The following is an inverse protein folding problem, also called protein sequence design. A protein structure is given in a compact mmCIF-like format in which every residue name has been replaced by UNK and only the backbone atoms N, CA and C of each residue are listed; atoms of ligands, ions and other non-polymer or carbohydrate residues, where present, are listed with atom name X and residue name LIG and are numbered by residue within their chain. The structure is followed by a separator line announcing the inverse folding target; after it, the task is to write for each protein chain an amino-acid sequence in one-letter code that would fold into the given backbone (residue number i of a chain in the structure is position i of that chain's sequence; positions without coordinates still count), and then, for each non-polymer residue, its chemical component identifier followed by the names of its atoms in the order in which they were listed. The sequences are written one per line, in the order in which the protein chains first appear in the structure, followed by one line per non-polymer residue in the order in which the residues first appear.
data_IF_657530402308
#
_entry.id   IF_657530402308
#
_cell.length_a   1.000
_cell.length_b   1.000
_cell.length_c   1.000
_cell.angle_alpha   90.00
_cell.angle_beta   90.00
_cell.angle_gamma   90.00
#
_symmetry.space_group_name_H-M   'P 1'
#
loop_
_entity.id
_entity.type
_entity.pdbx_description
1 polymer ?
#
# COMPACT_ATOMS: atom_id res chain seq x y z
N UNK A 1 54.69 -25.21 -31.86
CA UNK A 1 54.32 -24.48 -30.62
C UNK A 1 53.41 -23.40 -32.01
N UNK A 2 52.04 -23.42 -31.80
CA UNK A 2 50.67 -23.03 -32.75
C UNK A 2 50.92 -21.17 -32.86
N UNK A 3 51.41 -20.52 -33.16
CA UNK A 3 50.74 -19.54 -33.36
C UNK A 3 50.05 -18.86 -34.17
N UNK A 4 48.95 -18.63 -33.66
CA UNK A 4 46.90 -17.90 -34.43
C UNK A 4 47.67 -16.63 -34.96
N UNK A 5 47.44 -16.23 -36.01
CA UNK A 5 47.06 -14.91 -36.23
C UNK A 5 46.20 -14.30 -36.39
N UNK A 6 44.99 -13.42 -36.16
CA UNK A 6 43.89 -13.25 -36.14
C UNK A 6 44.55 -11.64 -37.22
N UNK A 7 43.78 -11.99 -38.25
CA UNK A 7 43.46 -10.89 -39.36
C UNK A 7 42.13 -10.14 -39.55
N UNK A 8 42.10 -8.50 -39.08
CA UNK A 8 41.56 -7.39 -39.36
C UNK A 8 39.79 -8.05 -39.44
N UNK A 9 38.95 -6.78 -38.67
CA UNK A 9 38.36 -5.67 -39.30
C UNK A 9 36.69 -5.91 -39.11
N UNK A 10 36.03 -6.58 -38.13
CA UNK A 10 34.83 -6.03 -37.69
C UNK A 10 34.12 -6.04 -36.37
N UNK A 11 34.89 -5.05 -35.68
CA UNK A 11 34.89 -4.45 -34.27
C UNK A 11 34.00 -3.30 -34.21
N UNK A 12 33.12 -2.64 -35.15
CA UNK A 12 32.00 -1.92 -35.49
C UNK A 12 31.03 -2.86 -35.16
N UNK A 13 30.49 -3.78 -35.71
CA UNK A 13 29.40 -4.23 -35.55
C UNK A 13 28.92 -4.90 -34.69
N UNK A 14 29.84 -5.43 -33.95
CA UNK A 14 29.69 -6.15 -32.35
C UNK A 14 29.52 -4.98 -30.90
N UNK A 15 29.84 -3.65 -31.20
CA UNK A 15 29.56 -2.75 -29.96
C UNK A 15 28.45 -2.25 -30.09
N UNK A 16 27.75 -2.51 -31.65
CA UNK A 16 26.29 -1.96 -31.60
C UNK A 16 25.49 -3.25 -31.29
N UNK A 17 25.40 -4.52 -31.45
CA UNK A 17 24.79 -5.65 -30.94
C UNK A 17 24.70 -5.65 -29.40
N UNK A 18 26.12 -5.13 -28.52
CA UNK A 18 26.37 -4.78 -27.62
C UNK A 18 25.50 -4.14 -26.47
N UNK A 19 25.09 -2.69 -27.11
CA UNK A 19 24.26 -1.21 -27.09
C UNK A 19 22.36 -1.69 -27.40
N UNK A 20 22.54 -2.83 -28.31
CA UNK A 20 21.17 -3.22 -28.09
C UNK A 20 20.58 -4.02 -27.72
N UNK A 21 21.10 -4.92 -27.27
CA UNK A 21 20.78 -5.79 -26.26
C UNK A 21 20.71 -5.02 -24.49
N UNK A 22 21.53 -4.10 -24.26
CA UNK A 22 21.85 -3.72 -23.20
C UNK A 22 20.31 -2.71 -23.44
N UNK A 23 19.83 -1.64 -24.12
CA UNK A 23 18.84 -0.88 -24.42
C UNK A 23 17.19 -2.08 -24.55
N UNK A 24 17.66 -2.94 -24.79
CA UNK A 24 16.37 -3.79 -24.63
C UNK A 24 16.06 -4.79 -23.43
N UNK A 25 17.77 -4.31 -22.48
CA UNK A 25 16.99 -5.31 -20.96
C UNK A 25 16.78 -3.93 -20.18
N UNK A 26 17.27 -2.55 -20.57
CA UNK A 26 16.84 -1.64 -19.49
C UNK A 26 15.17 -0.76 -20.45
N UNK A 27 14.93 -1.18 -21.16
CA UNK A 27 13.59 -0.82 -22.09
C UNK A 27 12.47 -1.83 -21.45
N UNK A 28 12.75 -3.12 -20.59
CA UNK A 28 12.29 -3.83 -20.43
C UNK A 28 11.81 -3.70 -18.94
N UNK A 29 13.09 -3.14 -18.37
CA UNK A 29 13.40 -2.80 -17.02
C UNK A 29 12.40 -1.66 -16.44
N UNK A 30 12.58 -0.78 -17.57
CA UNK A 30 11.36 0.72 -17.17
C UNK A 30 10.13 0.73 -17.78
N UNK A 31 9.87 -0.42 -18.42
CA UNK A 31 8.28 -0.67 -18.81
C UNK A 31 7.66 -1.70 -17.64
N UNK A 32 8.33 -2.35 -17.00
CA UNK A 32 8.22 -3.46 -15.98
C UNK A 32 7.80 -1.98 -14.30
N UNK A 33 8.40 -0.85 -14.41
CA UNK A 33 8.74 -0.11 -13.44
C UNK A 33 7.66 1.55 -13.84
N UNK A 34 6.64 1.10 -15.12
CA UNK A 34 6.21 2.37 -15.10
C UNK A 34 4.80 2.55 -14.38
N UNK A 35 4.75 2.85 -12.80
CA UNK A 35 3.78 3.39 -12.33
C UNK A 35 3.01 4.58 -12.79
N UNK A 36 2.20 4.34 -13.69
CA UNK A 36 0.91 4.88 -14.10
C UNK A 36 0.24 5.08 -13.42
N UNK A 37 0.81 6.31 -12.73
CA UNK A 37 -0.17 7.34 -11.93
C UNK A 37 -1.55 7.78 -12.67
N UNK A 38 -2.39 6.70 -13.34
CA UNK A 38 -3.55 6.63 -13.26
C UNK A 38 -4.61 8.05 -13.32
N UNK A 39 -4.84 9.09 -13.58
CA UNK A 39 -5.91 10.55 -12.81
C UNK A 39 -7.21 9.55 -12.57
N UNK A 40 -7.49 9.46 -11.25
CA UNK A 40 -8.55 9.07 -10.94
C UNK A 40 -9.92 9.86 -11.22
N UNK A 41 -9.71 9.02 -12.31
CA UNK A 41 -11.28 9.04 -12.55
C UNK A 41 -12.00 7.83 -11.25
N UNK A 42 -13.31 8.33 -11.00
CA UNK A 42 -14.45 7.57 -10.16
C UNK A 42 -14.57 6.09 -10.59
N UNK A 43 -13.41 5.30 -10.87
CA UNK A 43 -13.93 3.60 -11.39
C UNK A 43 -14.23 3.06 -9.90
N UNK A 44 -15.09 2.76 -9.94
CA UNK A 44 -15.65 1.39 -9.30
C UNK A 44 -14.39 0.37 -8.73
N UNK A 45 -14.05 0.03 -8.21
CA UNK A 45 -12.88 -0.30 -7.37
C UNK A 45 -13.67 -2.03 -8.02
N UNK A 46 -12.19 -2.88 -8.39
CA UNK A 46 -11.66 -3.83 -8.99
C UNK A 46 -12.09 -4.63 -7.60
N UNK A 47 -12.75 -5.83 -7.70
CA UNK A 47 -12.21 -7.04 -6.14
C UNK A 47 -12.40 -8.33 -6.47
N UNK A 48 -11.49 -8.47 -7.70
CA UNK A 48 -10.80 -9.97 -7.76
C UNK A 48 -9.86 -9.97 -7.24
N UNK A 49 -9.11 -11.01 -6.66
CA UNK A 49 -8.13 -11.67 -5.70
C UNK A 49 -7.89 -12.82 -6.29
N UNK A 50 -7.93 -13.47 -6.70
CA UNK A 50 -7.55 -15.24 -6.70
C UNK A 50 -6.11 -15.49 -6.95
N UNK A 51 -5.21 -14.74 -7.32
CA UNK A 51 -3.86 -14.56 -7.66
C UNK A 51 -3.23 -13.39 -6.89
N UNK A 52 -2.06 -13.63 -7.18
CA UNK A 52 -1.34 -12.71 -6.60
C UNK A 52 -1.33 -11.27 -7.14
N UNK A 53 -1.33 -11.48 -8.81
CA UNK A 53 -1.26 -10.11 -9.67
C UNK A 53 -2.95 -9.39 -9.12
N UNK A 54 -3.65 -10.33 -8.92
CA UNK A 54 -5.12 -9.59 -8.96
C UNK A 54 -4.83 -8.89 -7.43
N UNK A 55 -4.71 -9.49 -6.42
CA UNK A 55 -4.40 -9.23 -4.94
C UNK A 55 -3.03 -7.46 -5.23
N UNK A 56 -2.06 -7.75 -5.89
CA UNK A 56 -1.53 -6.33 -5.86
C UNK A 56 -2.28 -5.57 -6.55
N UNK A 57 -2.64 -5.58 -7.69
CA UNK A 57 -3.70 -4.77 -8.22
C UNK A 57 -4.68 -4.00 -7.62
N UNK A 58 -5.35 -5.01 -6.85
CA UNK A 58 -6.11 -4.73 -5.70
C UNK A 58 -5.70 -3.87 -4.92
N UNK A 59 -4.84 -3.52 -4.11
CA UNK A 59 -4.25 -2.89 -3.07
C UNK A 59 -3.16 -1.68 -3.72
N UNK A 60 -3.15 -1.89 -5.54
CA UNK A 60 -2.62 -0.30 -6.02
C UNK A 60 -3.35 0.40 -6.48
N UNK A 61 -4.79 -0.29 -6.61
CA UNK A 61 -5.97 0.54 -6.83
C UNK A 61 -5.66 1.44 -5.58
N UNK A 62 -6.19 1.67 -4.10
CA UNK A 62 -5.61 2.57 -3.17
C UNK A 62 -4.19 3.59 -3.40
N UNK A 63 -3.31 2.56 -4.26
CA UNK A 63 -2.25 3.60 -4.05
C UNK A 63 -0.96 2.78 -3.26
N UNK A 64 -1.51 1.52 -2.52
CA UNK A 64 -0.26 0.54 -2.26
C UNK A 64 0.52 -0.17 -2.40
N UNK A 65 1.67 -0.25 -2.21
CA UNK A 65 3.08 -1.14 -2.69
C UNK A 65 2.90 -2.41 -1.80
N UNK A 66 3.51 -3.00 -2.25
CA UNK A 66 3.62 -4.96 -1.59
C UNK A 66 4.13 -5.38 -2.25
N UNK A 67 5.07 -6.44 -1.95
CA UNK A 67 5.83 -7.65 -2.63
C UNK A 67 4.60 -8.79 -2.86
N UNK A 68 4.49 -9.40 -4.41
CA UNK A 68 4.10 -10.66 -4.87
C UNK A 68 3.74 -12.06 -3.74
N UNK A 69 5.02 -12.16 -3.06
CA UNK A 69 4.60 -13.12 -1.98
C UNK A 69 4.40 -12.18 -0.53
N UNK A 70 2.96 -13.05 -0.15
CA UNK A 70 2.14 -12.80 1.03
C UNK A 70 3.69 -13.00 2.51
N UNK A 71 2.85 -12.24 3.68
CA UNK A 71 3.68 -12.17 4.84
C UNK A 71 3.01 -13.89 5.44
N UNK A 72 1.91 -13.91 5.46
CA UNK A 72 1.13 -15.09 5.78
C UNK A 72 0.13 -15.46 4.97
N UNK A 73 -0.61 -16.31 4.36
CA UNK A 73 -1.77 -17.28 4.51
C UNK A 73 -2.36 -17.79 5.52
N UNK A 74 -3.59 -17.15 5.68
CA UNK A 74 -4.05 -18.44 6.66
C UNK A 74 -5.84 -18.54 6.48
N UNK A 75 -6.34 -19.68 6.60
CA UNK A 75 -7.73 -20.16 6.66
C UNK A 75 -8.34 -19.26 7.74
N UNK A 76 -9.51 -18.19 7.40
CA UNK A 76 -10.40 -17.95 8.71
C UNK A 76 -11.71 -18.11 8.91
N UNK A 77 -12.44 -18.84 9.72
CA UNK A 77 -13.98 -18.64 10.00
C UNK A 77 -14.53 -17.36 9.99
N UNK A 78 -15.73 -16.59 9.00
CA UNK A 78 -16.16 -15.73 9.41
C UNK A 78 -17.39 -16.08 10.33
N UNK A 79 -17.29 -15.74 11.42
CA UNK A 79 -18.52 -16.12 12.57
C UNK A 79 -19.50 -16.14 11.95
N UNK A 80 -20.65 -16.81 12.32
CA UNK A 80 -21.91 -17.31 12.00
C UNK A 80 -23.05 -15.81 12.45
N UNK A 81 -22.77 -15.13 13.73
CA UNK A 81 -22.92 -14.51 14.89
C UNK A 81 -21.82 -13.45 15.07
N UNK A 82 -22.17 -11.91 15.33
CA UNK A 82 -20.94 -11.05 15.65
C UNK A 82 -21.53 -10.48 16.76
N UNK A 83 -20.12 -10.42 17.88
CA UNK A 83 -19.82 -10.16 18.51
C UNK A 83 -19.65 -8.59 18.87
N UNK A 84 -19.96 -7.91 19.49
CA UNK A 84 -19.72 -6.40 19.48
C UNK A 84 -18.49 -5.85 18.81
N UNK A 85 -17.31 -6.77 18.63
CA UNK A 85 -16.05 -6.10 18.47
C UNK A 85 -15.97 -6.56 16.81
N UNK A 86 -17.03 -7.78 16.56
CA UNK A 86 -16.43 -7.76 14.87
C UNK A 86 -17.84 -7.09 14.48
N UNK A 87 -19.05 -7.07 15.46
CA UNK A 87 -19.61 -5.47 14.34
C UNK A 87 -18.85 -4.40 13.85
N UNK A 88 -17.73 -3.71 15.08
CA UNK A 88 -17.63 -2.89 14.89
C UNK A 88 -16.63 -2.39 13.77
N UNK A 89 -15.79 -3.54 13.75
CA UNK A 89 -14.92 -4.02 12.59
C UNK A 89 -16.13 -4.22 11.01
N UNK A 90 -16.58 -4.84 11.36
CA UNK A 90 -17.75 -4.85 9.63
C UNK A 90 -18.49 -3.66 9.12
N UNK A 91 -19.00 -3.02 10.11
CA UNK A 91 -19.06 -1.41 10.26
C UNK A 91 -18.09 -0.74 9.09
N UNK A 92 -16.84 -0.91 9.77
CA UNK A 92 -15.87 -0.40 9.00
C UNK A 92 -16.22 -0.40 7.29
N UNK A 93 -15.96 -2.10 7.24
CA UNK A 93 -15.85 -2.68 5.44
C UNK A 93 -17.04 -2.03 4.86
N UNK A 94 -18.19 -2.28 5.61
CA UNK A 94 -19.61 -1.62 4.71
C UNK A 94 -19.81 -0.53 4.47
N UNK A 95 -18.85 0.75 4.47
CA UNK A 95 -18.73 1.94 4.62
C UNK A 95 -18.27 1.78 2.72
N UNK A 96 -17.53 0.66 2.49
CA UNK A 96 -16.97 0.45 0.97
C UNK A 96 -17.54 -0.89 0.37
N UNK A 97 -18.65 -0.95 0.64
CA UNK A 97 -19.40 -1.88 0.07
C UNK A 97 -19.05 -3.44 0.23
N UNK A 98 -18.26 -3.46 1.71
CA UNK A 98 -17.80 -4.78 1.83
C UNK A 98 -18.68 -5.49 3.59
N UNK A 99 -19.23 -6.55 3.05
CA UNK A 99 -20.29 -7.10 4.06
C UNK A 99 -19.96 -8.24 4.48
N UNK A 100 -19.21 -8.61 5.84
CA UNK A 100 -18.80 -9.77 6.25
C UNK A 100 -19.97 -10.86 6.64
N UNK A 101 -20.72 -10.31 7.25
CA UNK A 101 -22.45 -10.44 7.71
C UNK A 101 -22.98 -11.56 6.45
N UNK A 102 -22.70 -11.59 5.37
CA UNK A 102 -22.88 -12.08 4.25
C UNK A 102 -22.16 -13.35 4.13
N UNK A 103 -21.05 -13.82 4.45
CA UNK A 103 -20.52 -14.73 4.74
C UNK A 103 -19.92 -15.21 6.03
N UNK A 104 -21.30 -15.37 6.86
CA UNK A 104 -21.07 -15.98 8.36
C UNK A 104 -21.17 -17.81 7.92
N UNK A 105 -20.15 -17.85 9.02
CA UNK A 105 -19.81 -19.35 8.68
C UNK A 105 -18.87 -20.01 7.38
N UNK A 106 -18.86 -18.89 6.71
CA UNK A 106 -17.99 -19.41 5.61
C UNK A 106 -16.43 -19.48 6.18
N UNK A 107 -15.66 -19.99 4.94
CA UNK A 107 -14.35 -19.75 5.44
C UNK A 107 -13.38 -18.91 4.58
N UNK A 108 -12.37 -18.07 4.54
CA UNK A 108 -11.85 -16.88 3.77
C UNK A 108 -10.70 -17.01 3.90
N UNK A 109 -9.70 -17.07 3.26
CA UNK A 109 -8.12 -17.02 3.31
C UNK A 109 -8.13 -15.42 2.90
N UNK A 110 -7.09 -15.28 4.77
CA UNK A 110 -6.78 -13.85 4.45
C UNK A 110 -4.89 -14.03 4.38
N UNK A 111 -4.73 -13.19 3.55
CA UNK A 111 -3.31 -13.09 2.76
C UNK A 111 -2.87 -11.40 3.85
N UNK A 112 -1.92 -11.89 4.54
CA UNK A 112 -1.20 -10.45 4.86
C UNK A 112 -0.35 -10.17 4.31
N UNK A 113 0.12 -8.89 3.99
CA UNK A 113 1.02 -8.14 2.94
C UNK A 113 2.43 -6.94 3.86
N UNK A 114 3.48 -7.05 3.85
CA UNK A 114 3.82 -5.74 4.34
C UNK A 114 3.71 -4.60 3.13
N UNK A 115 3.28 -3.56 3.78
CA UNK A 115 2.87 -2.37 3.17
C UNK A 115 4.49 -1.42 3.13
N UNK A 116 4.91 -1.33 1.60
CA UNK A 116 6.15 -0.76 2.00
C UNK A 116 6.30 0.70 1.50
N UNK A 117 5.19 1.13 1.16
CA UNK A 117 4.97 3.28 0.64
C UNK A 117 4.19 3.91 2.06
N UNK A 118 3.65 3.05 3.07
CA UNK A 118 3.05 4.15 3.88
C UNK A 118 3.77 5.33 4.61
N UNK A 119 3.11 6.44 4.72
CA UNK A 119 3.47 7.87 4.76
C UNK A 119 3.85 7.45 6.65
N UNK A 120 5.54 7.80 6.85
CA UNK A 120 6.60 7.63 7.87
C UNK A 120 6.93 6.21 8.33
N UNK A 121 6.31 4.73 7.60
CA UNK A 121 6.79 3.64 8.01
C UNK A 121 7.36 3.25 6.61
N UNK A 122 7.78 3.88 5.78
CA UNK A 122 8.43 3.10 4.39
C UNK A 122 9.21 1.85 4.43
N UNK A 123 8.96 1.06 4.00
CA UNK A 123 10.14 -0.13 4.03
C UNK A 123 9.87 -0.33 6.05
N UNK A 124 8.79 -0.30 6.77
CA UNK A 124 9.31 -0.71 8.16
C UNK A 124 9.36 -1.88 8.23
N UNK A 125 8.69 -2.94 7.60
CA UNK A 125 7.96 -4.26 8.03
C UNK A 125 6.89 -4.45 9.23
N UNK A 126 6.51 -2.79 9.39
CA UNK A 126 5.47 -2.85 10.70
C UNK A 126 4.06 -2.11 10.65
N UNK A 127 3.82 -1.90 8.88
CA UNK A 127 2.83 -1.75 8.65
C UNK A 127 2.03 -2.96 7.28
N UNK A 128 1.20 -3.71 7.72
CA UNK A 128 0.58 -5.17 7.06
C UNK A 128 -1.05 -4.35 6.06
N UNK A 129 -1.31 -4.99 5.49
CA UNK A 129 -2.35 -4.91 4.41
C UNK A 129 -3.02 -6.99 4.59
N UNK A 130 -3.94 -6.53 5.43
CA UNK A 130 -4.80 -7.64 4.96
C UNK A 130 -5.84 -8.04 4.00
N UNK A 131 -5.61 -9.03 3.38
CA UNK A 131 -7.10 -9.22 2.37
C UNK A 131 -7.94 -10.33 2.64
N UNK A 132 -9.50 -10.30 2.99
CA UNK A 132 -9.77 -11.63 3.21
C UNK A 132 -10.55 -12.38 1.55
N UNK A 133 -10.57 -13.18 1.72
CA UNK A 133 -10.31 -13.74 -0.22
C UNK A 133 -11.53 -14.66 0.22
N UNK A 134 -12.64 -14.79 -0.34
CA UNK A 134 -13.99 -15.71 -0.66
C UNK A 134 -14.06 -15.75 -1.91
N UNK A 135 -14.32 -16.71 -2.91
CA UNK A 135 -14.67 -17.35 -4.15
C UNK A 135 -13.23 -16.48 -5.03
N UNK A 136 -12.35 -16.01 -5.07
CA UNK A 136 -11.43 -15.12 -5.62
C UNK A 136 -11.60 -13.92 -5.61
N UNK A 137 -12.51 -13.07 -4.92
CA UNK A 137 -12.69 -11.78 -4.57
C UNK A 137 -12.77 -11.32 -3.05
N UNK A 138 -11.76 -10.31 -2.86
CA UNK A 138 -11.88 -9.36 -1.36
C UNK A 138 -13.31 -9.59 -0.61
N UNK A 139 -13.68 -9.97 -0.08
CA UNK A 139 -15.06 -9.56 0.86
C UNK A 139 -14.24 -8.50 2.29
N UNK A 140 -13.49 -7.99 2.19
CA UNK A 140 -13.00 -7.39 3.60
C UNK A 140 -11.47 -7.30 3.49
N UNK A 141 -10.94 -6.44 4.79
CA UNK A 141 -9.54 -6.40 5.26
C UNK A 141 -9.31 -4.95 5.56
N UNK A 142 -8.03 -4.77 5.65
CA UNK A 142 -7.77 -3.54 6.71
C UNK A 142 -6.11 -3.38 6.40
N UNK A 143 -5.48 -2.03 6.68
CA UNK A 143 -4.27 -1.61 6.67
C UNK A 143 -4.54 -1.47 8.46
N UNK A 144 -3.38 -2.28 8.87
CA UNK A 144 -2.85 -2.04 10.45
C UNK A 144 -1.42 -1.84 10.63
N UNK A 145 -1.26 -1.70 12.01
CA UNK A 145 0.28 -1.02 12.41
C UNK A 145 0.14 -2.56 13.67
N UNK A 146 1.29 -2.69 13.59
CA UNK A 146 1.96 -3.74 14.53
C UNK A 146 2.41 -3.10 15.74
N UNK A 147 2.38 -1.64 15.99
CA UNK A 147 3.03 -1.19 17.49
C UNK A 147 1.82 -1.24 18.74
N UNK A 148 2.81 -1.56 19.52
CA UNK A 148 1.80 -0.95 20.82
C UNK A 148 0.58 -0.17 20.95
N UNK A 149 0.55 1.13 19.75
CA UNK A 149 -0.37 1.64 19.72
C UNK A 149 -1.19 1.84 18.53
N UNK A 150 -0.85 0.86 17.68
CA UNK A 150 -1.62 0.59 16.59
C UNK A 150 -2.74 1.25 16.05
N UNK A 151 -2.95 0.90 14.78
CA UNK A 151 -4.47 1.13 14.36
C UNK A 151 -4.65 -0.09 13.00
N UNK A 152 -5.86 0.46 12.89
CA UNK A 152 -6.11 -0.88 12.09
C UNK A 152 -7.49 0.45 10.92
N UNK A 153 -7.12 0.13 9.90
CA UNK A 153 -7.77 0.90 9.16
C UNK A 153 -8.54 0.36 7.84
N UNK A 154 -9.55 1.27 6.86
CA UNK A 154 -9.72 0.84 5.63
C UNK A 154 -8.37 0.89 4.80
N UNK A 155 -8.82 0.27 3.24
CA UNK A 155 -7.61 0.12 2.38
C UNK A 155 -6.77 1.98 1.53
N UNK A 156 -8.24 3.06 2.11
CA UNK A 156 -7.63 4.25 1.29
C UNK A 156 -6.18 4.71 1.90
N UNK A 157 -5.69 5.12 1.09
CA UNK A 157 -4.31 5.52 1.21
C UNK A 157 -4.45 6.59 1.80
N UNK A 158 -3.68 7.53 3.30
CA UNK A 158 -3.67 8.37 3.70
C UNK A 158 -3.48 9.37 2.87
N UNK A 159 -4.58 10.68 2.69
CA UNK A 159 -4.14 11.65 2.62
C UNK A 159 -3.06 12.56 3.57
N UNK A 160 -2.30 13.28 3.19
CA UNK A 160 -1.52 13.38 4.32
C UNK A 160 -1.94 14.11 5.43
N UNK A 161 -2.23 13.99 6.16
CA UNK A 161 -3.24 14.76 7.27
C UNK A 161 -2.31 16.19 7.42
N UNK A 162 -2.52 16.88 6.88
CA UNK A 162 -1.87 18.36 6.79
C UNK A 162 -1.86 18.64 8.47
N UNK A 163 -1.39 18.12 9.17
CA UNK A 163 -0.86 19.01 10.09
C UNK A 163 -1.56 20.55 10.97
N UNK A 164 -3.25 19.84 11.44
CA UNK A 164 -3.79 20.66 12.61
C UNK A 164 -3.05 20.24 13.55
N UNK A 165 -1.95 19.98 14.18
CA UNK A 165 -1.11 20.30 15.51
C UNK A 165 -2.20 21.91 15.44
N UNK A 166 -2.35 21.95 16.59
CA UNK A 166 -3.01 23.21 17.72
C UNK A 166 -2.09 22.77 18.70
N UNK A 167 -1.13 23.70 18.45
CA UNK A 167 -0.03 23.31 19.38
C UNK A 167 -0.75 25.09 19.66
N UNK A 168 -1.66 25.20 20.62
CA UNK A 168 -1.43 26.02 21.75
C UNK A 168 -0.61 26.30 22.81
N UNK A 169 0.25 26.11 22.85
CA UNK A 169 1.76 26.24 24.18
C UNK A 169 1.21 28.25 24.12
N UNK A 170 0.79 28.30 25.93
CA UNK A 170 0.56 29.21 26.66
C UNK A 170 2.17 30.60 26.39
N UNK A 171 2.08 31.85 25.96
CA UNK A 171 2.75 32.83 25.62
C UNK A 171 2.47 34.15 26.16
N UNK A 172 2.29 34.53 27.32
CA UNK A 172 2.77 36.07 27.78
C UNK A 172 2.53 36.91 27.32
N UNK A 173 1.87 37.80 27.20
CA UNK A 173 1.48 39.25 27.66
C UNK A 173 1.55 39.83 28.63
N UNK A 174 3.01 40.51 29.23
CA UNK A 174 3.36 41.35 30.01
C UNK A 174 3.57 42.89 29.43
N UNK A 175 2.12 43.33 29.43
CA UNK A 175 2.22 44.90 28.61
C UNK A 175 2.63 46.42 30.04
N UNK A 176 3.76 46.64 30.11
CA UNK A 176 3.95 47.60 30.47
C UNK A 176 3.47 48.83 29.91
N UNK A 177 2.49 49.53 30.68
CA UNK A 177 2.77 51.11 30.36
C UNK A 177 1.80 52.23 31.21
N UNK A 178 1.24 52.98 31.69
CA UNK A 178 0.28 53.81 32.69
C UNK A 178 -0.71 54.91 32.30
N UNK A 179 -1.44 55.23 33.48
CA UNK A 179 -1.96 56.62 32.71
C UNK A 179 -2.41 57.15 33.98
N UNK A 180 -1.78 58.11 34.90
CA UNK A 180 -2.02 58.85 36.04
C UNK A 180 -3.24 59.49 35.86
N UNK A 181 -4.00 59.87 37.19
CA UNK A 181 -4.88 60.92 37.43
C UNK A 181 -6.10 60.61 38.01
N UNK A 182 -6.60 60.66 39.16
CA UNK A 182 -6.87 61.89 40.05
C UNK A 182 -7.99 62.51 40.44
N UNK A 183 -8.91 61.82 41.07
CA UNK A 183 -9.59 63.09 42.16
C UNK A 183 -10.05 62.03 43.36
#
# INVERSE_FOLDING_TARGET
MFIVSLRSSTFKGVLFGVFLVACAVLGVYAAGHSVSVASRSAAVADYRAENAQERIAFLSQFGWEIEEDPMEVSEVLIPSKFDKAFEEYNELQKKHGLDLSKYGGRRAKRWTYEVKNYPGYENSGLIQANLFVYEGRVIGGDICSLETNGFLREFYYPEQERSTEHETTVGQNLGVTGVVQSQ
#
